data_IF_909836753358
#
_entry.id   IF_909836753358
#
_cell.length_a   1.000
_cell.length_b   1.000
_cell.length_c   1.000
_cell.angle_alpha   90.00
_cell.angle_beta   90.00
_cell.angle_gamma   90.00
#
_symmetry.space_group_name_H-M   'P 1'
#
loop_
_entity.id
_entity.type
_entity.pdbx_description
1 polymer ?
#
# COMPACT_ATOMS: atom_id res chain seq x y z
N UNK A 1 -16.95 -4.04 -4.01
CA UNK A 1 -17.27 -2.99 -4.68
C UNK A 1 -16.67 -1.94 -3.64
N UNK A 2 -16.34 -0.70 -3.85
CA UNK A 2 -16.44 0.72 -2.86
C UNK A 2 -17.59 0.61 -2.13
N UNK A 3 -17.44 1.76 -1.12
CA UNK A 3 -18.85 2.34 -0.31
C UNK A 3 -18.04 2.94 0.81
N UNK A 4 -19.11 3.69 1.35
CA UNK A 4 -19.02 4.68 2.56
C UNK A 4 -18.03 4.29 3.81
N UNK A 5 -18.39 2.72 3.71
CA UNK A 5 -17.97 1.56 4.88
C UNK A 5 -17.04 1.28 4.88
N UNK A 6 -15.39 1.65 3.82
CA UNK A 6 -14.44 1.51 3.76
C UNK A 6 -13.44 2.81 3.72
N UNK A 7 -13.28 3.45 5.35
CA UNK A 7 -12.40 3.90 5.73
C UNK A 7 -12.54 5.31 4.94
N UNK A 8 -11.49 5.81 4.39
CA UNK A 8 -11.78 7.19 3.99
C UNK A 8 -12.92 7.49 2.79
N UNK A 9 -13.06 6.63 2.17
CA UNK A 9 -14.38 5.91 0.68
C UNK A 9 -15.29 7.50 0.55
N UNK A 10 -16.07 7.35 1.51
CA UNK A 10 -17.44 8.01 2.26
C UNK A 10 -16.79 9.38 2.41
N UNK A 11 -15.82 10.22 2.35
CA UNK A 11 -15.38 11.24 2.13
C UNK A 11 -15.31 12.11 0.95
N UNK A 12 -15.00 11.48 -0.31
CA UNK A 12 -15.02 11.03 -1.38
C UNK A 12 -16.05 11.12 -2.03
N UNK A 13 -16.62 9.87 -2.04
CA UNK A 13 -17.88 9.21 -3.09
C UNK A 13 -18.27 8.35 -2.01
N UNK A 14 -20.34 8.95 -1.63
CA UNK A 14 -20.95 8.19 -0.67
C UNK A 14 -21.52 7.18 -1.76
N UNK A 15 -21.76 7.04 -2.82
CA UNK A 15 -22.19 5.85 -3.00
C UNK A 15 -21.71 4.58 -2.84
N UNK A 16 -22.35 3.74 -2.62
CA UNK A 16 -21.84 2.19 -2.80
C UNK A 16 -22.00 1.69 -4.19
N UNK A 17 -20.40 1.18 -4.13
CA UNK A 17 -20.18 0.30 -5.39
C UNK A 17 -19.40 1.04 -6.26
N UNK A 18 -19.75 2.60 -5.96
CA UNK A 18 -18.95 3.59 -7.03
C UNK A 18 -17.30 3.67 -6.52
N UNK A 19 -16.37 3.72 -7.42
CA UNK A 19 -15.14 4.40 -6.92
C UNK A 19 -14.68 5.37 -6.93
N UNK A 20 -13.66 5.54 -5.84
CA UNK A 20 -12.55 7.09 -5.95
C UNK A 20 -11.91 6.92 -6.99
N UNK A 21 -11.64 8.19 -6.69
CA UNK A 21 -10.23 8.79 -7.93
C UNK A 21 -8.90 8.59 -8.05
N UNK A 22 -7.89 8.38 -8.66
CA UNK A 22 -6.56 8.32 -8.02
C UNK A 22 -6.06 9.11 -6.77
N UNK A 23 -6.99 10.69 -8.17
CA UNK A 23 -6.28 11.52 -6.73
C UNK A 23 -6.71 11.46 -5.27
N UNK A 24 -7.99 10.74 -5.13
CA UNK A 24 -8.30 10.69 -3.74
C UNK A 24 -7.78 10.06 -2.84
N UNK A 25 -7.17 8.87 -3.86
CA UNK A 25 -6.37 7.98 -2.89
C UNK A 25 -4.73 8.60 -2.50
N UNK A 26 -4.25 9.66 -3.63
CA UNK A 26 -3.36 10.17 -3.30
C UNK A 26 -3.55 11.22 -1.95
N UNK A 27 -4.55 12.24 -2.14
CA UNK A 27 -5.02 12.43 -1.00
C UNK A 27 -5.35 12.18 0.14
N UNK A 28 -5.78 10.70 0.54
CA UNK A 28 -5.47 9.95 1.86
C UNK A 28 -4.58 9.28 1.92
N UNK A 29 -3.55 9.00 1.12
CA UNK A 29 -2.08 8.60 1.71
C UNK A 29 -1.35 10.09 1.94
N UNK A 30 -1.35 11.24 1.90
CA UNK A 30 -1.16 12.37 2.34
C UNK A 30 -1.15 12.81 3.33
N UNK A 31 -2.92 12.48 3.57
CA UNK A 31 -3.26 13.23 4.70
C UNK A 31 -2.82 11.68 5.96
N UNK A 32 -2.69 10.47 5.58
CA UNK A 32 -2.18 9.68 6.60
C UNK A 32 -0.80 9.83 6.68
N UNK A 33 0.36 10.02 5.99
CA UNK A 33 1.29 11.02 5.91
C UNK A 33 1.22 12.17 7.51
N UNK A 34 1.04 13.19 7.05
CA UNK A 34 1.06 13.83 7.68
C UNK A 34 0.58 13.63 8.93
N UNK A 35 -0.45 12.70 9.66
CA UNK A 35 -0.74 12.01 10.85
C UNK A 35 0.10 11.26 11.50
N UNK A 36 1.09 11.06 10.38
CA UNK A 36 2.18 10.56 11.25
C UNK A 36 3.12 10.95 11.75
N UNK A 37 3.42 12.51 11.27
CA UNK A 37 4.21 13.51 11.92
C UNK A 37 3.42 13.94 12.88
N UNK A 38 1.65 14.21 12.92
CA UNK A 38 1.22 15.24 14.38
C UNK A 38 1.23 14.20 14.99
N UNK A 39 1.62 12.96 15.21
CA UNK A 39 1.26 12.25 16.22
C UNK A 39 2.59 11.43 16.30
N UNK A 40 3.87 11.96 16.15
CA UNK A 40 5.03 11.00 16.25
C UNK A 40 4.90 9.76 15.95
N UNK A 41 4.56 9.17 15.32
CA UNK A 41 3.98 7.63 14.96
C UNK A 41 4.03 6.93 13.70
N UNK A 42 5.00 6.47 13.53
CA UNK A 42 5.54 5.37 12.34
C UNK A 42 3.78 4.92 11.62
N UNK A 43 3.51 5.16 10.38
CA UNK A 43 2.46 4.58 9.93
C UNK A 43 3.17 3.58 8.52
N UNK A 44 2.25 2.77 8.30
CA UNK A 44 2.34 1.87 6.65
C UNK A 44 1.76 3.01 5.90
N UNK A 45 2.26 2.15 4.87
CA UNK A 45 4.21 1.49 4.00
C UNK A 45 4.96 2.53 4.74
N UNK A 46 5.95 1.63 5.29
CA UNK A 46 7.27 2.34 5.36
C UNK A 46 8.24 1.92 5.02
N UNK A 47 9.35 2.33 5.17
CA UNK A 47 10.74 1.95 4.73
C UNK A 47 10.91 0.30 4.88
N UNK A 48 10.34 -0.14 5.68
CA UNK A 48 10.99 -1.51 6.09
C UNK A 48 9.56 -2.29 5.22
N UNK A 49 8.74 -2.24 4.77
CA UNK A 49 7.99 -2.57 3.96
C UNK A 49 8.20 -2.27 2.36
N UNK A 50 8.67 -1.21 1.97
CA UNK A 50 9.27 -1.47 0.68
C UNK A 50 10.73 -1.97 0.57
N UNK A 51 11.57 -1.79 1.71
CA UNK A 51 12.38 -2.79 1.50
C UNK A 51 11.63 -4.96 1.37
N UNK A 52 10.97 -5.43 1.84
CA UNK A 52 10.51 -6.17 2.33
C UNK A 52 9.71 -6.35 0.77
N UNK A 53 8.90 -5.36 0.13
CA UNK A 53 8.59 -5.62 -1.31
C UNK A 53 10.06 -5.87 -2.03
N UNK A 54 10.89 -5.40 -1.92
CA UNK A 54 11.77 -5.55 -3.07
C UNK A 54 12.53 -6.53 -2.78
N UNK A 55 12.85 -7.24 -1.74
CA UNK A 55 13.28 -8.67 -1.52
C UNK A 55 12.03 -9.85 -2.11
N UNK A 56 11.26 -9.48 -2.43
CA UNK A 56 9.63 -9.94 -2.51
C UNK A 56 10.41 -10.40 -4.52
N UNK A 57 10.43 -9.17 -4.73
CA UNK A 57 10.53 -8.88 -6.07
C UNK A 57 12.24 -9.42 -6.80
N UNK A 58 12.70 -9.55 -5.74
CA UNK A 58 13.93 -10.25 -6.25
C UNK A 58 13.77 -11.65 -6.36
N UNK A 59 13.01 -12.22 -5.14
CA UNK A 59 12.47 -13.74 -5.14
C UNK A 59 11.91 -14.10 -7.15
N UNK A 60 10.83 -13.09 -7.38
CA UNK A 60 10.31 -13.51 -8.34
C UNK A 60 11.00 -13.49 -9.53
N UNK A 61 12.07 -12.66 -9.82
CA UNK A 61 12.96 -12.56 -10.79
C UNK A 61 13.84 -13.80 -10.66
N UNK A 62 14.31 -14.30 -9.92
CA UNK A 62 15.54 -15.59 -9.99
C UNK A 62 14.10 -16.91 -9.90
N UNK A 63 12.88 -16.26 -9.54
CA UNK A 63 12.21 -17.77 -10.13
C UNK A 63 12.19 -17.84 -11.26
N UNK A 64 11.60 -17.00 -12.13
CA UNK A 64 11.90 -16.36 -13.16
C UNK A 64 12.74 -16.90 -14.67
N UNK A 65 13.97 -17.30 -13.44
CA UNK A 65 14.84 -17.47 -14.27
C UNK A 65 15.66 -19.19 -14.37
N UNK A 66 14.86 -19.64 -12.87
CA UNK A 66 15.47 -21.27 -12.45
C UNK A 66 14.09 -22.10 -12.72
N UNK A 67 13.19 -21.31 -13.40
CA UNK A 67 11.72 -22.30 -13.55
C UNK A 67 10.99 -22.41 -12.17
N UNK A 68 11.58 -22.82 -11.01
CA UNK A 68 10.73 -22.97 -10.13
C UNK A 68 10.90 -21.64 -9.00
N UNK A 69 10.50 -22.93 -7.71
CA UNK A 69 10.03 -21.76 -6.40
C UNK A 69 11.14 -21.41 -5.54
N UNK A 70 11.42 -19.97 -5.38
CA UNK A 70 12.58 -19.62 -4.98
C UNK A 70 12.17 -18.85 -3.92
N UNK A 71 12.52 -18.76 -2.68
CA UNK A 71 12.86 -18.38 -1.29
C UNK A 71 13.06 -16.76 -1.02
N UNK A 72 12.55 -16.53 -0.71
CA UNK A 72 12.28 -14.86 -0.28
C UNK A 72 13.65 -15.06 0.47
N UNK A 73 14.64 -14.06 0.65
CA UNK A 73 15.65 -13.89 1.31
C UNK A 73 16.51 -12.58 1.90
N UNK A 74 16.14 -12.73 2.98
CA UNK A 74 16.66 -10.97 3.37
C UNK A 74 17.63 -11.21 4.69
N UNK A 75 18.35 -10.18 4.84
CA UNK A 75 19.11 -9.83 6.07
C UNK A 75 18.66 -10.61 7.26
#
# INVERSE_FOLDING_TARGET
LGGPKYGDHGRFNPGDGIGVGYEDLKAIEAYNFLQSIVDGQQREPSFRSARDLALVQQAMIRSWESGGWERVVGP
#
